data_IF_935903530319
#
_entry.id   IF_935903530319
#
_cell.length_a   1.000
_cell.length_b   1.000
_cell.length_c   1.000
_cell.angle_alpha   90.00
_cell.angle_beta   90.00
_cell.angle_gamma   90.00
#
_symmetry.space_group_name_H-M   'P 1'
#
loop_
_entity.id
_entity.type
_entity.pdbx_description
1 polymer ?
#
# COMPACT_ATOMS: atom_id res chain seq x y z
N UNK A 1 26.13 18.54 -24.17
CA UNK A 1 25.72 17.50 -24.08
C UNK A 1 25.18 17.12 -22.43
N UNK A 2 24.13 17.09 -23.25
CA UNK A 2 22.88 16.50 -22.08
C UNK A 2 23.42 14.90 -21.60
N UNK A 3 23.67 15.05 -20.45
CA UNK A 3 23.55 13.54 -19.92
C UNK A 3 22.67 13.05 -19.64
N UNK A 4 22.73 11.61 -20.34
CA UNK A 4 21.60 10.86 -20.86
C UNK A 4 21.01 10.67 -19.66
N UNK A 5 19.24 10.91 -19.36
CA UNK A 5 18.34 10.81 -18.09
C UNK A 5 18.27 8.99 -18.41
N UNK A 6 18.64 8.62 -17.31
CA UNK A 6 18.95 7.07 -16.86
C UNK A 6 17.92 6.41 -17.33
N UNK A 7 17.53 5.36 -18.37
CA UNK A 7 16.32 5.08 -18.77
C UNK A 7 15.46 4.49 -17.30
N UNK A 8 13.99 4.62 -18.03
CA UNK A 8 13.23 3.99 -16.41
C UNK A 8 13.06 2.57 -17.04
N UNK A 9 13.85 1.67 -16.12
CA UNK A 9 13.95 0.38 -15.87
C UNK A 9 12.30 -0.03 -16.01
N UNK A 10 11.96 -1.16 -16.71
CA UNK A 10 10.30 -1.60 -16.64
C UNK A 10 9.67 -2.53 -15.02
N UNK A 11 10.12 -3.02 -14.45
CA UNK A 11 10.61 -3.19 -13.01
C UNK A 11 9.66 -1.81 -12.28
N UNK A 12 9.94 -0.26 -12.65
CA UNK A 12 9.69 0.70 -11.92
C UNK A 12 8.18 0.84 -12.29
N UNK A 13 7.37 0.86 -13.75
CA UNK A 13 6.37 0.96 -14.00
C UNK A 13 5.09 0.67 -13.06
N UNK A 14 5.26 -0.26 -12.26
CA UNK A 14 4.18 -0.50 -11.75
C UNK A 14 3.74 0.29 -10.09
N UNK A 15 5.72 0.68 -9.99
CA UNK A 15 5.42 1.89 -8.93
C UNK A 15 5.41 3.32 -8.86
N UNK A 16 5.65 3.75 -10.23
CA UNK A 16 5.89 5.02 -10.69
C UNK A 16 4.31 5.33 -11.02
N UNK A 17 3.24 4.41 -11.46
CA UNK A 17 1.91 4.14 -12.02
C UNK A 17 1.07 4.14 -10.58
N UNK A 18 1.73 3.72 -9.72
CA UNK A 18 0.90 3.48 -8.47
C UNK A 18 0.14 2.29 -8.51
N UNK A 19 0.50 1.36 -9.66
CA UNK A 19 -0.40 0.17 -9.76
C UNK A 19 0.08 -0.73 -8.78
N UNK A 20 1.25 -0.99 -8.45
CA UNK A 20 1.47 -2.16 -7.40
C UNK A 20 0.73 -1.93 -6.04
N UNK A 21 0.01 -1.10 -5.63
CA UNK A 21 -0.88 -0.54 -3.91
C UNK A 21 -2.33 -0.92 -4.54
N UNK A 22 -2.64 -0.60 -6.18
CA UNK A 22 -4.13 -0.99 -5.92
C UNK A 22 -4.55 -2.84 -6.09
N UNK A 23 -2.94 -3.23 -6.96
CA UNK A 23 -2.82 -4.78 -7.05
C UNK A 23 -3.27 -5.21 -5.74
N UNK A 24 -1.96 -4.46 -4.58
CA UNK A 24 -1.91 -5.16 -3.38
C UNK A 24 -3.27 -5.18 -2.54
N UNK A 25 -4.11 -4.19 -2.59
CA UNK A 25 -5.84 -4.08 -2.25
C UNK A 25 -6.32 -5.06 -2.84
N UNK A 26 -6.51 -5.06 -3.86
CA UNK A 26 -7.23 -6.23 -4.95
C UNK A 26 -7.32 -7.28 -4.42
N UNK A 27 -5.52 -8.12 -4.49
CA UNK A 27 -5.68 -9.87 -4.18
C UNK A 27 -5.87 -9.79 -2.67
N UNK A 28 -5.45 -8.94 -1.99
CA UNK A 28 -6.06 -8.95 -0.42
C UNK A 28 -7.46 -9.00 0.07
N UNK A 29 -8.03 -8.23 -0.39
CA UNK A 29 -8.98 -8.25 -0.52
C UNK A 29 -10.31 -9.43 -1.14
N UNK A 30 -9.68 -9.86 -1.83
CA UNK A 30 -10.26 -11.27 -2.75
C UNK A 30 -9.60 -12.49 -1.85
N UNK A 31 -8.90 -12.30 -0.73
CA UNK A 31 -8.47 -13.49 0.10
C UNK A 31 -9.26 -13.16 1.29
N UNK A 32 -9.60 -12.06 1.85
CA UNK A 32 -10.35 -11.62 2.92
C UNK A 32 -11.92 -12.00 3.17
N UNK A 33 -12.35 -12.03 1.32
CA UNK A 33 -13.99 -12.09 1.27
C UNK A 33 -13.91 -13.73 1.13
N UNK A 34 -13.10 -14.46 0.25
CA UNK A 34 -12.49 -16.04 0.27
C UNK A 34 -12.70 -16.47 1.61
N UNK A 35 -11.50 -16.01 2.50
CA UNK A 35 -11.93 -16.06 4.10
C UNK A 35 -13.76 -16.38 4.64
N UNK A 36 -14.02 -15.48 4.18
CA UNK A 36 -15.30 -15.45 4.48
C UNK A 36 -16.26 -15.71 4.13
N UNK A 37 -15.63 -16.86 3.21
CA UNK A 37 -16.86 -17.94 2.14
C UNK A 37 -17.80 -17.09 1.37
N UNK A 38 -17.29 -15.96 0.74
CA UNK A 38 -17.35 -14.78 -0.32
C UNK A 38 -16.68 -14.17 -1.59
N UNK A 39 -17.48 -14.09 -2.57
CA UNK A 39 -16.82 -13.60 -4.19
C UNK A 39 -17.21 -12.19 -3.98
N UNK A 40 -15.84 -11.07 -4.31
CA UNK A 40 -16.32 -10.25 -4.79
C UNK A 40 -16.52 -9.86 -6.14
N UNK A 41 -17.37 -9.06 -6.88
CA UNK A 41 -17.78 -8.90 -8.06
C UNK A 41 -16.89 -8.20 -8.99
N UNK A 42 -16.89 -7.98 -9.92
CA UNK A 42 -15.56 -7.44 -10.93
C UNK A 42 -16.09 -5.94 -10.44
N UNK A 43 -17.18 -5.24 -10.51
CA UNK A 43 -17.20 -3.79 -9.99
C UNK A 43 -16.66 -3.21 -8.31
N UNK A 44 -16.68 -4.63 -7.52
CA UNK A 44 -16.20 -4.40 -6.17
C UNK A 44 -14.60 -4.50 -6.04
N UNK A 45 -14.28 -4.74 -7.31
CA UNK A 45 -12.90 -4.91 -7.74
C UNK A 45 -12.54 -3.55 -8.08
N UNK A 46 -13.08 -3.15 -9.36
CA UNK A 46 -12.88 -1.87 -10.15
C UNK A 46 -12.78 -0.91 -9.13
N UNK A 47 -14.06 -0.76 -8.28
CA UNK A 47 -13.86 -0.03 -7.06
C UNK A 47 -12.51 0.39 -6.57
N UNK A 48 -12.33 -1.21 -5.58
CA UNK A 48 -10.76 -0.93 -5.00
C UNK A 48 -9.95 -0.13 -5.35
N UNK A 49 -9.55 -1.38 -6.77
CA UNK A 49 -8.48 -0.65 -7.61
C UNK A 49 -8.68 0.52 -7.79
N UNK A 50 -9.26 1.50 -8.58
CA UNK A 50 -9.71 2.76 -8.99
C UNK A 50 -9.38 3.56 -7.68
N UNK A 51 -9.95 3.48 -6.31
CA UNK A 51 -9.88 4.16 -5.37
C UNK A 51 -8.54 4.14 -4.64
N UNK A 52 -8.03 3.40 -4.40
CA UNK A 52 -6.42 2.94 -3.93
C UNK A 52 -5.61 3.70 -5.28
N UNK A 53 -5.73 3.38 -6.28
CA UNK A 53 -5.08 4.06 -7.16
C UNK A 53 -5.15 5.72 -7.54
N UNK A 54 -6.15 6.08 -7.32
CA UNK A 54 -6.69 7.52 -6.97
C UNK A 54 -6.46 8.13 -5.61
N UNK A 55 -6.39 7.13 -4.55
CA UNK A 55 -5.90 7.83 -3.21
C UNK A 55 -4.42 8.06 -3.50
N UNK A 56 -3.57 7.01 -4.04
CA UNK A 56 -2.47 7.03 -3.86
C UNK A 56 -2.22 8.39 -4.94
N UNK A 57 -2.20 8.60 -6.12
CA UNK A 57 -1.73 9.44 -7.23
C UNK A 57 -2.03 10.84 -6.48
N UNK A 58 -3.40 11.11 -5.89
CA UNK A 58 -3.34 12.42 -5.22
C UNK A 58 -2.31 12.50 -4.57
N UNK A 59 -1.79 11.86 -3.61
CA UNK A 59 -1.01 11.83 -2.08
C UNK A 59 0.15 12.28 -3.21
N UNK A 60 0.94 11.65 -3.91
CA UNK A 60 1.92 11.67 -4.51
C UNK A 60 2.03 13.19 -5.33
N UNK A 61 0.84 13.53 -6.43
CA UNK A 61 0.59 14.94 -6.60
C UNK A 61 0.69 16.18 -6.03
N UNK A 62 0.14 15.80 -4.19
CA UNK A 62 0.21 17.11 -3.79
C UNK A 62 1.24 16.97 -3.02
N UNK A 63 2.27 15.95 -2.65
CA UNK A 63 3.36 15.84 -2.17
C UNK A 63 4.37 16.69 -2.92
N UNK A 64 4.66 16.59 -4.56
CA UNK A 64 5.44 17.25 -5.60
C UNK A 64 5.37 18.73 -5.61
N UNK A 65 4.09 19.14 -5.55
CA UNK A 65 2.77 20.03 -6.19
C UNK A 65 3.98 21.43 -6.02
N UNK A 66 4.49 21.77 -4.38
CA UNK A 66 5.24 23.07 -4.06
C UNK A 66 6.61 22.31 -3.56
N UNK A 67 7.38 21.25 -4.52
CA UNK A 67 8.64 21.78 -4.11
C UNK A 67 9.57 21.46 -5.44
N UNK A 68 10.50 22.38 -4.56
CA UNK A 68 11.70 22.87 -6.20
C UNK A 68 12.01 21.12 -6.87
N UNK A 69 12.36 21.27 -7.78
CA UNK A 69 12.91 20.06 -8.72
C UNK A 69 14.17 19.41 -7.89
N UNK A 70 15.25 20.36 -7.42
CA UNK A 70 16.22 19.74 -6.65
C UNK A 70 16.15 19.00 -4.98
N UNK A 71 14.64 19.03 -4.64
CA UNK A 71 14.38 17.88 -3.56
C UNK A 71 13.92 17.12 -4.10
N UNK A 72 13.20 16.51 -5.34
CA UNK A 72 12.62 15.34 -5.44
C UNK A 72 14.24 14.10 -5.74
N UNK A 73 14.31 13.44 -4.88
CA UNK A 73 15.55 12.18 -5.12
C UNK A 73 15.02 11.08 -5.24
N UNK A 74 13.54 10.65 -5.50
CA UNK A 74 13.52 9.53 -5.64
C UNK A 74 12.57 9.63 -7.40
N UNK A 75 12.59 8.88 -8.09
CA UNK A 75 12.26 8.68 -9.69
C UNK A 75 10.47 9.06 -9.72
N UNK A 76 9.99 8.73 -8.87
CA UNK A 76 8.34 8.45 -8.59
C UNK A 76 8.21 9.54 -8.42
N UNK A 77 8.47 10.78 -7.22
CA UNK A 77 8.11 12.00 -7.62
C UNK A 77 8.70 12.72 -8.48
N UNK A 78 9.99 12.74 -9.43
CA UNK A 78 10.44 13.62 -10.50
C UNK A 78 9.41 12.73 -11.61
N UNK A 79 9.18 11.38 -11.95
CA UNK A 79 7.38 11.32 -12.64
C UNK A 79 6.68 12.15 -12.43
N UNK A 80 6.02 12.34 -11.26
CA UNK A 80 4.84 12.57 -10.68
C UNK A 80 4.87 14.45 -11.03
N UNK A 81 6.16 14.94 -10.99
CA UNK A 81 5.95 16.07 -10.98
C UNK A 81 5.97 16.85 -12.51
N UNK A 82 7.05 15.87 -13.50
CA UNK A 82 7.19 16.08 -14.74
C UNK A 82 5.80 15.98 -15.47
N UNK A 83 4.88 14.65 -14.96
CA UNK A 83 3.70 14.50 -15.48
C UNK A 83 1.96 14.54 -15.35
N UNK A 84 2.66 15.76 -14.09
CA UNK A 84 1.10 16.60 -13.39
C UNK A 84 -0.01 16.94 -14.02
N UNK A 85 0.05 18.22 -15.33
CA UNK A 85 -0.56 18.60 -16.09
C UNK A 85 -1.34 17.24 -16.50
N UNK A 86 -0.80 15.64 -16.95
CA UNK A 86 -1.34 14.95 -17.78
C UNK A 86 -1.90 13.68 -16.42
N UNK A 87 -1.74 13.50 -15.20
CA UNK A 87 -1.90 12.84 -14.47
C UNK A 87 -3.16 13.60 -13.51
N UNK A 88 -3.27 15.07 -13.44
CA UNK A 88 -4.77 15.25 -12.83
C UNK A 88 -6.10 15.50 -14.22
N UNK A 89 -5.96 15.16 -14.81
CA UNK A 89 -7.43 14.81 -15.98
C UNK A 89 -7.42 13.60 -15.58
N UNK A 90 -6.46 12.45 -15.81
CA UNK A 90 -6.58 10.87 -15.46
C UNK A 90 -7.11 10.79 -13.93
N UNK A 91 -6.62 11.09 -12.96
CA UNK A 91 -7.18 11.44 -11.56
C UNK A 91 -8.88 11.75 -11.63
N UNK A 92 -8.93 13.11 -12.45
CA UNK A 92 -10.10 13.45 -11.96
C UNK A 92 -11.39 12.26 -12.87
N UNK A 93 -10.62 11.98 -14.09
CA UNK A 93 -11.93 10.85 -15.25
C UNK A 93 -11.65 9.29 -14.28
N UNK A 94 -11.12 9.20 -13.45
CA UNK A 94 -10.78 8.24 -12.96
C UNK A 94 -11.71 7.95 -11.73
N UNK A 95 -11.95 8.99 -10.95
CA UNK A 95 -12.20 9.38 -9.41
C UNK A 95 -14.10 9.52 -10.05
N UNK A 96 -14.44 10.04 -11.32
CA UNK A 96 -15.81 10.34 -11.92
C UNK A 96 -16.35 9.11 -12.58
N UNK A 97 -15.56 8.06 -13.04
CA UNK A 97 -15.67 6.55 -13.62
C UNK A 97 -15.79 5.91 -11.84
N UNK A 98 -14.98 5.98 -11.24
CA UNK A 98 -15.27 5.09 -9.73
C UNK A 98 -16.29 5.30 -8.86
N UNK A 99 -17.16 6.86 -9.03
CA UNK A 99 -18.28 7.17 -8.79
C UNK A 99 -19.34 6.97 -9.08
N UNK A 100 -19.26 6.35 -10.69
CA UNK A 100 -20.13 5.94 -11.42
C UNK A 100 -20.53 4.43 -10.85
N UNK A 101 -19.88 3.79 -11.55
CA UNK A 101 -19.55 2.06 -10.84
C UNK A 101 -20.38 2.02 -9.66
N UNK A 102 -19.76 2.87 -8.50
CA UNK A 102 -19.87 2.22 -7.54
C UNK A 102 -22.02 3.07 -6.89
N UNK A 103 -21.88 4.43 -7.36
CA UNK A 103 -23.57 4.79 -7.58
C UNK A 103 -24.47 3.76 -8.43
N UNK A 104 -24.12 2.94 -9.10
CA UNK A 104 -24.83 1.98 -10.52
C UNK A 104 -25.12 0.72 -10.15
N UNK A 105 -23.73 0.04 -8.95
CA UNK A 105 -23.19 -1.14 -8.92
C UNK A 105 -23.99 -1.32 -7.35
N UNK A 106 -23.11 -0.48 -6.61
CA UNK A 106 -23.46 -0.89 -4.99
C UNK A 106 -24.57 -0.50 -4.38
N UNK A 107 -25.26 -1.69 -3.40
CA UNK A 107 -26.38 -1.25 -2.88
C UNK A 107 -25.77 -0.06 -1.51
N UNK A 108 -26.73 0.48 -0.99
CA UNK A 108 -27.07 1.31 -0.20
C UNK A 108 -25.98 1.24 1.36
N UNK A 109 -26.12 0.12 1.46
CA UNK A 109 -25.12 -0.20 3.10
C UNK A 109 -23.55 0.01 2.67
N UNK A 110 -23.26 -0.49 0.94
CA UNK A 110 -21.33 -0.33 0.98
C UNK A 110 -21.40 0.99 0.91
N UNK A 111 -21.86 1.60 -0.28
CA UNK A 111 -21.77 2.82 -0.28
C UNK A 111 -21.87 3.70 0.78
N UNK A 112 -22.41 3.38 2.39
CA UNK A 112 -22.05 4.04 3.10
C UNK A 112 -20.85 4.00 3.89
N UNK A 113 -20.61 2.46 3.69
CA UNK A 113 -18.92 2.14 4.34
C UNK A 113 -18.14 2.89 3.76
N UNK A 114 -18.44 2.82 2.18
CA UNK A 114 -16.97 3.71 1.17
C UNK A 114 -17.32 4.85 1.21
N UNK A 115 -18.08 5.82 1.67
CA UNK A 115 -18.03 7.23 2.17
C UNK A 115 -17.47 7.61 3.61
N UNK A 116 -17.90 6.34 4.39
CA UNK A 116 -16.85 6.83 5.88
C UNK A 116 -15.43 6.32 5.48
N UNK A 117 -15.17 5.69 4.63
CA UNK A 117 -13.67 5.21 4.37
C UNK A 117 -13.10 6.66 3.74
N UNK A 118 -14.12 7.05 2.72
CA UNK A 118 -13.12 8.22 2.04
C UNK A 118 -13.56 9.52 2.82
N UNK A 119 -13.91 9.94 3.74
CA UNK A 119 -13.97 10.13 4.70
C UNK A 119 -12.37 10.47 5.61
N UNK A 120 -12.18 9.09 6.03
CA UNK A 120 -11.07 8.89 6.78
C UNK A 120 -9.66 9.23 5.82
N UNK A 121 -9.75 8.97 4.52
CA UNK A 121 -8.88 9.34 3.45
C UNK A 121 -8.38 10.77 3.52
N UNK A 122 -9.91 11.57 3.41
CA UNK A 122 -9.45 13.13 3.25
C UNK A 122 -9.17 13.76 4.57
N UNK A 123 -9.43 12.91 5.63
CA UNK A 123 -9.33 13.72 7.09
C UNK A 123 -7.69 13.19 7.36
N UNK A 124 -6.75 11.92 6.94
CA UNK A 124 -6.06 11.74 6.78
C UNK A 124 -4.97 12.63 5.84
N UNK A 125 -5.19 12.65 4.87
CA UNK A 125 -4.77 13.89 3.93
C UNK A 125 -4.83 15.17 4.34
N UNK A 126 -5.84 15.66 4.89
CA UNK A 126 -5.77 16.78 5.23
C UNK A 126 -4.91 16.66 6.54
N UNK A 127 -4.80 16.26 7.75
CA UNK A 127 -4.13 15.98 8.58
C UNK A 127 -2.68 15.91 8.37
N UNK A 128 -2.22 15.09 7.19
CA UNK A 128 -1.06 15.13 6.66
C UNK A 128 -0.15 16.54 6.48
N UNK A 129 -1.06 17.11 5.26
CA UNK A 129 -0.76 18.24 4.82
C UNK A 129 -0.79 19.28 5.59
N UNK A 130 -1.38 18.91 6.31
CA UNK A 130 -1.75 20.87 7.97
C UNK A 130 -0.40 20.76 8.69
N UNK A 131 -0.37 19.22 8.87
CA UNK A 131 0.85 18.67 10.28
C UNK A 131 2.28 18.49 10.01
N UNK A 132 3.05 19.24 9.68
CA UNK A 132 4.18 18.69 9.24
C UNK A 132 4.99 18.39 10.60
N UNK A 133 4.76 18.04 11.61
CA UNK A 133 5.35 17.66 12.68
C UNK A 133 3.74 16.34 13.64
N UNK A 134 4.07 15.08 12.98
CA UNK A 134 3.90 14.01 14.05
C UNK A 134 3.88 12.53 13.52
N UNK A 135 5.06 12.30 14.32
CA UNK A 135 5.78 11.11 14.52
C UNK A 135 4.51 9.86 13.83
N UNK A 136 5.06 8.69 13.29
CA UNK A 136 4.21 7.50 13.81
C UNK A 136 2.79 7.30 13.28
N UNK A 137 2.56 8.77 13.17
CA UNK A 137 0.80 8.75 12.63
C UNK A 137 0.85 8.17 10.99
N UNK A 138 1.48 8.87 10.16
CA UNK A 138 1.00 8.27 8.78
C UNK A 138 1.24 7.01 8.38
N UNK A 139 2.20 6.33 9.11
CA UNK A 139 2.49 4.46 8.76
C UNK A 139 1.47 4.14 9.16
N UNK A 140 1.04 3.94 10.66
CA UNK A 140 -0.27 3.24 10.90
C UNK A 140 -1.45 3.61 10.52
N UNK A 141 -1.76 4.78 9.99
CA UNK A 141 -2.85 5.45 9.22
C UNK A 141 -3.15 4.77 7.80
N UNK A 142 -1.78 4.65 7.21
CA UNK A 142 -2.11 3.91 5.76
C UNK A 142 -2.26 2.55 6.19
N UNK A 143 -1.67 2.05 7.04
CA UNK A 143 -1.93 0.42 7.47
C UNK A 143 -3.33 0.43 7.69
N UNK A 144 -3.73 1.12 8.53
CA UNK A 144 -5.36 1.01 8.91
C UNK A 144 -6.42 1.49 8.17
N UNK A 145 -6.47 2.41 7.15
CA UNK A 145 -6.93 2.58 5.77
C UNK A 145 -6.97 1.03 4.54
N UNK A 146 -5.60 0.91 4.65
CA UNK A 146 -5.27 -0.26 3.60
C UNK A 146 -6.46 -1.49 3.91
N UNK A 147 -6.24 -1.63 5.52
CA UNK A 147 -6.97 -2.58 6.27
C UNK A 147 -8.35 -2.65 6.23
N UNK A 148 -9.16 -1.70 6.53
CA UNK A 148 -10.36 -1.05 5.99
C UNK A 148 -10.93 -1.14 4.94
N UNK A 149 -10.25 -1.04 3.84
CA UNK A 149 -10.51 -1.30 2.36
C UNK A 149 -10.68 -2.60 2.29
N UNK A 150 -10.22 -3.46 2.20
CA UNK A 150 -9.73 -4.90 2.26
C UNK A 150 -11.22 -5.87 2.66
N UNK A 151 -11.62 -5.43 3.52
CA UNK A 151 -12.72 -5.98 4.10
C UNK A 151 -14.17 -5.26 3.86
N UNK A 152 -14.14 -3.89 3.04
CA UNK A 152 -15.15 -3.18 2.75
C UNK A 152 -16.19 -3.26 2.13
N UNK A 153 -16.31 -4.64 1.61
CA UNK A 153 -17.05 -5.63 0.96
C UNK A 153 -16.96 -7.06 1.96
N UNK A 154 -17.15 -7.45 2.86
CA UNK A 154 -17.20 -8.33 3.66
C UNK A 154 -17.99 -7.95 4.62
N UNK A 155 -18.75 -8.32 4.29
CA UNK A 155 -20.37 -8.15 5.53
C UNK A 155 -19.97 -9.07 6.50
N UNK A 156 -20.13 -8.76 7.86
CA UNK A 156 -20.04 -9.44 9.01
C UNK A 156 -18.94 -10.19 9.58
N UNK A 157 -18.00 -9.55 9.05
CA UNK A 157 -16.60 -9.92 9.30
C UNK A 157 -16.01 -10.18 10.53
N UNK A 158 -15.75 -11.23 11.05
CA UNK A 158 -14.96 -11.82 12.28
C UNK A 158 -13.98 -12.38 12.61
N UNK A 159 -12.83 -12.17 11.41
CA UNK A 159 -11.59 -12.68 11.32
C UNK A 159 -10.54 -11.26 12.34
N UNK A 160 -10.93 -10.82 13.12
CA UNK A 160 -10.34 -9.79 13.50
C UNK A 160 -8.69 -9.95 13.63
N UNK A 161 -8.22 -11.32 14.65
CA UNK A 161 -6.95 -11.34 14.89
C UNK A 161 -6.04 -11.45 13.62
N UNK A 162 -6.41 -12.04 12.48
CA UNK A 162 -6.22 -11.73 11.03
C UNK A 162 -6.02 -11.04 10.54
N UNK A 163 -6.73 -9.80 10.09
CA UNK A 163 -7.18 -8.35 10.17
C UNK A 163 -5.91 -7.80 11.25
N UNK A 164 -5.64 -7.91 11.89
CA UNK A 164 -4.68 -6.94 12.64
C UNK A 164 -3.05 -7.36 12.41
N UNK A 165 -3.27 -9.07 11.81
CA UNK A 165 -1.84 -9.30 11.99
C UNK A 165 -1.56 -8.59 10.55
N UNK A 166 -2.52 -8.21 9.59
CA UNK A 166 -2.32 -7.89 8.03
C UNK A 166 -1.97 -6.72 8.11
N UNK A 167 -2.45 -5.75 9.15
CA UNK A 167 -2.62 -4.25 9.52
C UNK A 167 -0.98 -3.81 9.90
N UNK A 168 -1.10 -5.03 10.49
CA UNK A 168 0.84 -5.01 11.02
C UNK A 168 1.65 -5.36 9.98
N UNK A 169 1.04 -6.15 9.14
CA UNK A 169 2.27 -6.05 7.91
C UNK A 169 2.23 -4.89 7.21
N UNK A 170 1.05 -4.12 6.57
CA UNK A 170 1.02 -3.24 6.10
C UNK A 170 1.92 -2.19 6.46
N UNK A 171 2.05 -1.77 8.04
CA UNK A 171 2.48 -1.20 8.89
C UNK A 171 3.90 -1.31 8.52
N UNK A 172 4.30 -2.60 8.91
CA UNK A 172 5.60 -3.08 8.95
C UNK A 172 6.64 -2.59 7.14
N UNK A 173 5.62 -2.81 6.32
CA UNK A 173 6.04 -2.80 4.84
C UNK A 173 6.33 -1.39 4.77
N UNK A 174 5.30 -0.32 5.61
CA UNK A 174 6.07 1.43 5.37
C UNK A 174 6.82 1.74 6.12
N UNK A 175 6.59 1.02 7.47
CA UNK A 175 7.85 1.47 8.38
C UNK A 175 9.24 1.11 7.86
N UNK A 176 9.31 0.29 6.93
CA UNK A 176 10.91 -0.54 6.39
C UNK A 176 11.56 0.41 5.26
N UNK A 177 10.24 0.20 4.62
CA UNK A 177 10.31 1.79 3.41
C UNK A 177 10.67 2.97 3.83
N UNK A 178 10.22 3.42 4.77
CA UNK A 178 10.49 4.84 5.39
C UNK A 178 11.96 4.59 5.73
N UNK A 179 12.31 3.83 6.34
CA UNK A 179 13.60 3.60 7.39
C UNK A 179 14.93 3.57 6.35
N UNK A 180 14.46 2.85 5.10
CA UNK A 180 15.48 3.05 4.02
C UNK A 180 15.50 4.15 3.25
N UNK A 181 14.62 4.91 3.34
CA UNK A 181 14.05 6.36 2.50
C UNK A 181 14.34 7.75 3.20
N UNK A 182 14.49 7.57 4.83
CA UNK A 182 14.44 8.60 5.63
C UNK A 182 15.66 9.50 5.35
N UNK A 183 16.43 9.81 4.25
CA UNK A 183 17.32 10.80 4.09
C UNK A 183 16.24 11.35 2.88
N UNK A 184 16.04 10.76 2.39
CA UNK A 184 15.09 11.37 0.99
C UNK A 184 13.29 12.27 2.31
N UNK A 185 12.85 11.54 2.89
CA UNK A 185 12.12 12.12 3.17
C UNK A 185 12.32 13.62 4.57
N UNK A 186 13.74 12.99 5.19
CA UNK A 186 14.12 14.48 5.42
C UNK A 186 14.38 16.16 4.50
N UNK A 187 14.70 15.33 3.58
CA UNK A 187 14.36 16.11 2.33
C UNK A 187 13.10 16.61 1.96
N UNK A 188 12.72 16.23 1.83
CA UNK A 188 10.77 16.62 1.86
C UNK A 188 10.62 16.91 3.22
N UNK A 189 10.99 17.20 3.95
CA UNK A 189 10.62 17.66 5.56
C UNK A 189 9.41 16.81 6.02
N UNK A 190 9.51 15.54 5.45
CA UNK A 190 8.42 14.75 6.12
C UNK A 190 8.94 13.70 7.47
N UNK A 191 8.27 13.88 8.24
CA UNK A 191 8.71 13.11 9.35
C UNK A 191 8.03 11.88 9.70
N UNK A 192 8.90 11.11 10.47
CA UNK A 192 8.43 9.55 9.86
C UNK A 192 9.12 8.97 11.43
N UNK A 193 8.53 7.77 11.89
CA UNK A 193 8.62 7.15 13.58
C UNK A 193 9.98 6.12 12.81
N UNK A 194 10.37 5.84 11.58
CA UNK A 194 10.69 4.80 11.43
C UNK A 194 12.43 4.61 11.55
N UNK A 195 12.78 5.68 11.49
CA UNK A 195 14.28 6.53 12.04
C UNK A 195 14.98 6.22 12.86
N UNK A 196 13.57 6.09 14.05
CA UNK A 196 13.86 5.80 15.43
C UNK A 196 13.54 4.58 16.32
N UNK A 197 13.17 3.62 15.16
CA UNK A 197 13.27 2.12 15.48
C UNK A 197 14.18 2.05 15.23
N UNK A 198 14.58 0.98 16.53
CA UNK A 198 15.65 -0.24 16.74
C UNK A 198 15.90 -1.35 15.68
N UNK A 199 17.33 -1.60 15.20
CA UNK A 199 16.62 -2.68 14.54
C UNK A 199 16.72 -3.83 15.75
N UNK A 200 16.66 -4.22 16.66
CA UNK A 200 16.06 -4.62 17.40
C UNK A 200 14.66 -4.97 17.78
N UNK A 201 14.04 -3.64 17.47
CA UNK A 201 12.55 -3.61 17.40
C UNK A 201 12.41 -4.39 16.29
N UNK A 202 12.76 -3.66 14.96
CA UNK A 202 11.98 -4.17 13.47
C UNK A 202 12.54 -5.62 13.19
N UNK A 203 13.33 -6.06 13.96
CA UNK A 203 13.48 -8.08 13.85
C UNK A 203 12.16 -8.23 14.57
N UNK A 204 11.84 -7.84 16.17
CA UNK A 204 10.96 -8.47 16.93
C UNK A 204 9.52 -7.91 16.11
N UNK A 205 9.54 -6.83 15.62
CA UNK A 205 8.21 -7.03 14.19
C UNK A 205 7.80 -7.43 13.51
N UNK A 206 8.93 -7.68 12.90
CA UNK A 206 9.04 -9.28 11.62
C UNK A 206 8.54 -10.46 12.48
N UNK A 207 9.35 -11.32 13.05
CA UNK A 207 9.23 -11.89 13.99
C UNK A 207 8.46 -12.82 14.42
N UNK A 208 7.59 -11.83 15.63
CA UNK A 208 6.43 -12.22 16.47
C UNK A 208 5.33 -12.32 15.69
N UNK A 209 4.86 -12.09 14.54
CA UNK A 209 4.00 -12.83 13.66
C UNK A 209 3.73 -13.78 12.97
N UNK A 210 5.31 -13.95 12.72
CA UNK A 210 5.74 -15.35 12.52
C UNK A 210 5.17 -16.47 13.48
N UNK A 211 5.63 -16.27 14.58
CA UNK A 211 5.33 -16.98 15.64
C UNK A 211 4.13 -17.37 15.97
N UNK A 212 3.02 -16.09 15.58
CA UNK A 212 1.24 -15.95 16.08
C UNK A 212 1.00 -16.83 14.97
N UNK A 213 1.55 -17.13 13.98
CA UNK A 213 1.23 -17.54 12.49
C UNK A 213 1.50 -19.24 12.43
N UNK A 214 2.05 -19.75 13.61
CA UNK A 214 2.69 -21.14 13.98
C UNK A 214 1.82 -22.58 12.95
N UNK A 215 0.75 -22.13 13.33
CA UNK A 215 -0.85 -23.53 12.83
C UNK A 215 -0.74 -22.45 11.79
N UNK A 216 -0.72 -23.13 10.41
CA UNK A 216 -1.29 -22.81 9.06
C UNK A 216 -2.54 -23.36 8.69
N UNK A 217 -3.80 -22.60 9.54
CA UNK A 217 -5.04 -23.45 9.21
C UNK A 217 -5.73 -22.87 7.66
N UNK A 218 -5.26 -21.94 7.03
CA UNK A 218 -5.78 -21.36 5.75
C UNK A 218 -4.87 -20.51 4.85
N UNK A 219 -5.38 -20.48 3.74
CA UNK A 219 -4.73 -19.58 2.76
C UNK A 219 -3.99 -17.66 3.34
N UNK A 220 -4.85 -17.86 3.64
CA UNK A 220 -4.48 -16.12 4.16
C UNK A 220 -3.20 -16.28 5.08
N UNK A 221 -3.49 -17.35 6.16
CA UNK A 221 -1.86 -17.07 6.88
C UNK A 221 -0.87 -17.55 6.40
N UNK A 222 -1.08 -18.91 5.33
CA UNK A 222 -0.21 -18.75 4.37
C UNK A 222 0.87 -17.64 3.28
N UNK A 223 0.21 -16.70 3.29
CA UNK A 223 -0.08 -15.45 2.30
C UNK A 223 0.89 -14.76 4.19
N UNK A 224 -0.02 -14.50 4.59
CA UNK A 224 0.65 -13.40 5.43
C UNK A 224 2.15 -14.06 5.92
N UNK A 225 2.36 -15.09 6.41
CA UNK A 225 3.86 -16.05 6.61
C UNK A 225 4.93 -15.70 5.50
N UNK A 226 4.48 -15.96 4.44
CA UNK A 226 5.56 -15.61 3.07
C UNK A 226 5.53 -14.09 3.17
N UNK A 227 4.85 -13.23 3.32
CA UNK A 227 4.94 -12.01 3.30
C UNK A 227 5.80 -11.22 4.42
N UNK A 228 5.98 -11.59 5.52
CA UNK A 228 6.35 -11.64 6.56
C UNK A 228 8.23 -11.83 6.68
N UNK A 229 8.00 -13.20 5.67
CA UNK A 229 9.24 -14.01 5.66
C UNK A 229 10.05 -13.16 4.45
N UNK A 230 9.26 -12.64 3.57
CA UNK A 230 10.10 -11.60 2.26
C UNK A 230 10.65 -10.79 2.80
N UNK A 231 9.63 -9.27 3.66
CA UNK A 231 10.22 -8.40 4.23
C UNK A 231 10.99 -8.93 5.33
N UNK A 232 11.55 -9.92 6.57
CA UNK A 232 12.38 -9.89 7.00
C UNK A 232 13.78 -10.47 6.06
N UNK A 233 13.30 -10.93 4.60
CA UNK A 233 14.84 -11.04 4.17
C UNK A 233 15.45 -9.66 3.64
N UNK A 234 14.30 -8.94 2.75
CA UNK A 234 14.50 -7.93 2.28
C UNK A 234 15.12 -6.63 3.53
N UNK A 235 14.74 -6.75 4.85
CA UNK A 235 15.79 -6.42 6.31
C UNK A 235 16.69 -6.65 6.25
N UNK A 236 17.10 -7.71 6.21
CA UNK A 236 18.42 -8.23 6.25
C UNK A 236 19.79 -7.65 5.24
N UNK A 237 18.90 -7.22 3.71
CA UNK A 237 19.58 -6.96 2.54
C UNK A 237 19.43 -5.36 2.41
N UNK A 238 18.94 -4.44 3.57
CA UNK A 238 18.39 -3.54 3.33
C UNK A 238 19.84 -2.47 2.78
N UNK A 239 21.21 -3.07 3.30
CA UNK A 239 22.15 -2.06 2.95
C UNK A 239 22.64 -2.23 1.79
N UNK A 240 22.42 -3.13 1.42
CA UNK A 240 23.14 -3.84 -0.23
C UNK A 240 22.18 -2.98 -1.14
N UNK A 241 20.49 -2.80 -0.93
CA UNK A 241 19.69 -2.89 -1.70
C UNK A 241 19.84 -0.89 -2.09
N UNK A 242 19.65 -0.53 -3.40
CA UNK A 242 19.10 0.76 -3.73
C UNK A 242 17.93 0.95 -3.22
N UNK A 243 17.40 2.02 -2.79
CA UNK A 243 16.24 2.94 -1.83
C UNK A 243 14.86 2.18 -2.76
N UNK A 244 14.76 2.58 -4.30
CA UNK A 244 14.17 2.48 -5.33
C UNK A 244 13.48 0.71 -5.37
N UNK A 245 14.52 0.55 -5.67
CA UNK A 245 14.72 -1.22 -5.65
C UNK A 245 13.94 -1.76 -4.64
N UNK A 246 14.48 -1.49 -3.49
CA UNK A 246 14.40 -2.13 -1.81
C UNK A 246 12.68 -2.05 -1.96
N UNK A 247 12.00 -0.52 -2.30
CA UNK A 247 10.80 0.08 -1.98
C UNK A 247 9.94 -1.53 -3.24
N UNK A 248 10.31 -1.54 -4.69
CA UNK A 248 9.40 -2.29 -5.07
C UNK A 248 9.46 -3.28 -4.54
N UNK A 249 10.80 -4.11 -4.03
CA UNK A 249 10.89 -5.50 -3.68
C UNK A 249 9.53 -5.21 -2.03
N UNK A 250 9.66 -4.36 -1.32
CA UNK A 250 8.51 -4.56 -0.17
C UNK A 250 7.35 -4.51 -0.61
N UNK A 251 7.23 -3.65 -1.72
CA UNK A 251 5.97 -3.73 -1.99
C UNK A 251 5.37 -5.39 -2.69
N UNK A 252 6.37 -5.52 -3.74
CA UNK A 252 6.26 -6.86 -4.39
C UNK A 252 5.88 -7.76 -3.08
N UNK A 253 6.67 -7.89 -2.31
CA UNK A 253 6.42 -9.14 -0.82
C UNK A 253 5.15 -9.32 -0.54
N UNK A 254 4.31 -7.98 -0.50
CA UNK A 254 2.67 -7.83 -0.57
C UNK A 254 1.61 -8.47 -1.64
N UNK A 255 2.58 -8.59 -2.92
CA UNK A 255 2.18 -9.22 -3.72
C UNK A 255 2.16 -11.11 -3.92
N UNK A 256 3.39 -10.99 -3.73
CA UNK A 256 3.75 -12.23 -3.47
C UNK A 256 3.28 -13.69 -2.44
N UNK A 257 3.19 -12.87 -1.93
CA UNK A 257 1.89 -13.75 -0.51
C UNK A 257 1.00 -14.17 -0.83
N UNK A 258 -0.19 -13.57 -1.37
CA UNK A 258 -1.15 -14.00 -2.23
C UNK A 258 -1.21 -14.89 -3.07
N UNK A 259 -0.36 -14.39 -4.40
CA UNK A 259 -0.09 -15.17 -5.35
C UNK A 259 0.16 -16.67 -5.13
N UNK A 260 1.54 -16.68 -3.93
CA UNK A 260 2.20 -17.63 -4.12
C UNK A 260 0.72 -18.98 -3.61
N UNK A 261 -0.09 -18.49 -2.20
CA UNK A 261 -1.15 -19.17 -1.90
C UNK A 261 -1.93 -19.81 -2.40
N UNK A 262 -3.07 -18.75 -3.53
CA UNK A 262 -3.68 -18.83 -4.70
C UNK A 262 -2.64 -20.47 -5.78
N UNK A 263 -1.31 -20.54 -6.17
CA UNK A 263 -0.46 -20.94 -7.09
C UNK A 263 -1.24 -22.88 -6.13
N UNK A 264 -0.36 -22.60 -4.58
CA UNK A 264 -0.34 -24.04 -3.95
C UNK A 264 -1.73 -24.88 -3.96
N UNK A 265 -2.81 -23.82 -3.54
CA UNK A 265 -4.08 -24.13 -3.80
C UNK A 265 -4.70 -24.87 -5.28
N UNK A 266 -4.18 -24.36 -6.32
CA UNK A 266 -4.21 -24.93 -7.75
C UNK A 266 -3.72 -26.44 -8.11
N UNK A 267 -2.60 -26.58 -7.50
CA UNK A 267 -1.80 -28.07 -7.11
C UNK A 267 -2.02 -29.07 -6.28
N UNK A 268 -2.71 -28.63 -5.56
CA UNK A 268 -3.49 -29.72 -4.51
C UNK A 268 -4.95 -30.10 -4.85
N UNK A 269 -5.65 -29.61 -5.95
CA UNK A 269 -7.02 -30.11 -6.54
C UNK A 269 -6.64 -30.75 -8.08
#
# INVERSE_FOLDING_TARGET
MNPHKPSIAWWQWPNLLALDTACIVMLWAGLFAHLSQRSLSISQYAILGLSTWVAYQADRLLDVRSKPKTKLLTRRHQFAQQHMRTLWPWLLAATLLNLAIAGSQLPYSELQKGTWLLGAVLAYTYLIQQRKKKYGLKEASIAGIISASVILFVPAFSNWGTLSLFTWLCFLNCALITKKEAAIDRALTIETIAPQLSRLRLWLLTLIPIGLLSRIENEIQCSLIVSFLLLASLYWQQKRLHPELYRVLADSALLLGPLLAYGFKNIGN
#
